data_IF_476391291995
#
_entry.id   IF_476391291995
#
_cell.length_a   1.000
_cell.length_b   1.000
_cell.length_c   1.000
_cell.angle_alpha   90.00
_cell.angle_beta   90.00
_cell.angle_gamma   90.00
#
_symmetry.space_group_name_H-M   'P 1'
#
loop_
_entity.id
_entity.type
_entity.pdbx_description
1 polymer ?
#
# COMPACT_ATOMS: atom_id res chain seq x y z
N UNK A 1 28.30 34.44 30.78
CA UNK A 1 28.08 33.60 30.58
C UNK A 1 26.45 33.34 30.04
N UNK A 2 25.36 34.24 29.14
CA UNK A 2 24.29 34.55 28.87
C UNK A 2 23.82 34.26 27.29
N UNK A 3 25.17 34.00 26.74
CA UNK A 3 24.93 33.63 25.00
C UNK A 3 24.68 32.55 24.75
N UNK A 4 25.41 31.16 25.25
CA UNK A 4 25.17 29.78 25.24
C UNK A 4 24.21 29.13 25.35
N UNK A 5 23.11 29.86 26.39
CA UNK A 5 21.87 29.26 26.14
C UNK A 5 20.74 29.59 24.95
N UNK A 6 21.22 30.56 24.67
CA UNK A 6 20.52 30.57 22.87
C UNK A 6 21.01 30.13 22.12
N UNK A 7 21.88 29.80 22.02
CA UNK A 7 22.74 28.38 20.77
C UNK A 7 21.59 27.04 21.09
N UNK A 8 21.68 27.05 22.18
CA UNK A 8 21.10 25.79 22.30
C UNK A 8 19.27 26.05 22.01
N UNK A 9 18.92 26.75 22.54
CA UNK A 9 17.17 26.95 21.84
C UNK A 9 16.99 26.92 20.77
N UNK A 10 18.28 27.42 19.84
CA UNK A 10 17.86 27.49 18.04
C UNK A 10 17.87 26.17 17.44
N UNK A 11 19.10 25.06 18.62
CA UNK A 11 19.63 24.21 17.77
C UNK A 11 18.61 23.05 17.99
N UNK A 12 17.75 23.00 18.58
CA UNK A 12 16.31 22.48 18.80
C UNK A 12 15.08 22.66 18.25
N UNK A 13 15.19 24.33 17.59
CA UNK A 13 13.92 24.32 16.58
C UNK A 13 14.47 24.14 15.11
N UNK A 14 15.97 24.00 15.13
CA UNK A 14 16.56 23.24 13.47
C UNK A 14 16.25 21.68 13.91
N UNK A 15 16.21 21.55 14.08
CA UNK A 15 15.73 19.57 14.46
C UNK A 15 14.34 19.38 13.61
N UNK A 16 14.30 19.45 12.61
CA UNK A 16 12.92 19.41 11.63
C UNK A 16 12.25 17.73 12.41
N UNK A 17 10.43 18.13 12.35
CA UNK A 17 10.04 16.56 12.81
C UNK A 17 10.35 15.43 12.52
N UNK A 18 10.95 14.69 13.58
CA UNK A 18 11.39 13.39 13.53
C UNK A 18 10.75 12.08 12.19
N UNK A 19 11.53 12.20 10.82
CA UNK A 19 10.76 11.40 9.84
C UNK A 19 9.29 10.61 10.45
N UNK A 20 8.49 10.41 9.96
CA UNK A 20 7.51 9.48 9.86
C UNK A 20 8.00 8.31 9.09
N UNK A 21 7.43 7.13 9.30
CA UNK A 21 7.54 6.43 8.60
C UNK A 21 7.16 7.03 6.81
N UNK A 22 8.62 6.44 5.70
CA UNK A 22 8.35 6.78 4.44
C UNK A 22 6.78 6.04 4.06
N UNK A 23 6.34 7.12 2.94
CA UNK A 23 5.26 6.91 2.15
C UNK A 23 5.52 5.17 1.33
N UNK A 24 4.26 4.37 1.67
CA UNK A 24 4.30 4.04 0.39
C UNK A 24 4.27 3.88 -0.83
N UNK A 25 5.42 3.09 -1.67
CA UNK A 25 5.87 3.44 -3.01
C UNK A 25 4.75 3.07 -3.74
N UNK A 26 4.32 3.81 -5.25
CA UNK A 26 3.78 2.78 -5.94
C UNK A 26 4.06 1.92 -6.65
N UNK A 27 3.22 0.91 -6.64
CA UNK A 27 3.90 -0.53 -7.76
C UNK A 27 2.49 -1.64 -7.53
N UNK A 28 2.53 -2.15 -8.94
CA UNK A 28 1.50 -2.55 -9.71
C UNK A 28 1.37 -3.96 -9.52
N UNK A 29 0.45 -4.49 -9.12
CA UNK A 29 0.51 -5.96 -8.44
C UNK A 29 -0.33 -6.65 -9.74
N UNK A 30 0.00 -8.02 -10.15
CA UNK A 30 -0.36 -8.67 -11.11
C UNK A 30 -1.47 -9.01 -11.04
N UNK A 31 -2.60 -8.79 -12.09
CA UNK A 31 -4.55 -9.22 -12.29
C UNK A 31 -4.65 -9.55 -13.25
N UNK A 32 -5.08 -10.79 -13.23
CA UNK A 32 -5.86 -11.45 -14.54
C UNK A 32 -6.99 -11.82 -13.86
N UNK A 33 -7.67 -11.12 -14.63
CA UNK A 33 -9.54 -11.18 -14.41
C UNK A 33 -9.74 -11.41 -12.64
N UNK A 34 -9.88 -12.09 -12.39
CA UNK A 34 -10.19 -12.04 -10.23
C UNK A 34 -9.10 -12.90 -9.90
N UNK A 35 -8.00 -13.35 -10.37
CA UNK A 35 -6.68 -13.62 -9.97
C UNK A 35 -5.50 -12.22 -9.66
N UNK A 36 -5.54 -12.14 -8.46
CA UNK A 36 -4.85 -11.20 -7.81
C UNK A 36 -2.68 -11.86 -7.51
N UNK A 37 -2.36 -11.57 -7.73
CA UNK A 37 -0.65 -11.92 -7.42
C UNK A 37 -0.06 -10.64 -6.87
N UNK A 38 0.45 -10.64 -5.51
CA UNK A 38 1.07 -9.28 -5.01
C UNK A 38 2.35 -9.07 -5.32
N UNK A 39 3.32 -10.47 -5.79
CA UNK A 39 4.47 -10.67 -6.62
C UNK A 39 4.22 -12.05 -7.23
N UNK A 40 4.97 -12.15 -8.79
CA UNK A 40 5.16 -13.19 -9.15
C UNK A 40 6.09 -13.46 -9.57
N UNK A 41 7.77 -12.92 -8.48
CA UNK A 41 8.83 -13.16 -8.25
C UNK A 41 8.61 -14.68 -7.42
N UNK A 42 9.44 -15.22 -7.01
CA UNK A 42 9.61 -16.80 -6.40
C UNK A 42 10.63 -15.90 -5.00
N UNK A 43 11.48 -14.83 -4.95
CA UNK A 43 12.25 -14.23 -4.46
C UNK A 43 11.85 -13.62 -3.32
N UNK A 44 10.44 -12.53 -3.66
CA UNK A 44 9.96 -11.58 -3.02
C UNK A 44 8.78 -12.56 -1.38
N UNK A 45 8.89 -11.43 -0.93
CA UNK A 45 8.05 -12.12 0.52
C UNK A 45 7.07 -11.56 0.80
N UNK A 46 5.71 -11.80 1.05
CA UNK A 46 4.98 -10.97 1.06
C UNK A 46 4.75 -10.61 2.79
N UNK A 47 4.71 -9.99 3.21
CA UNK A 47 4.64 -9.73 4.57
C UNK A 47 3.23 -9.36 5.03
N UNK A 48 2.71 -8.37 4.15
CA UNK A 48 0.92 -8.37 4.68
C UNK A 48 0.08 -7.86 3.53
N UNK A 49 -1.21 -7.45 3.46
CA UNK A 49 -1.78 -6.78 2.81
C UNK A 49 -3.25 -6.46 3.21
N UNK A 50 -3.91 -5.41 2.70
CA UNK A 50 -5.04 -4.67 2.78
C UNK A 50 -5.60 -4.32 1.58
N UNK A 51 -6.56 -4.55 0.97
CA UNK A 51 -7.07 -4.44 -0.49
C UNK A 51 -8.93 -3.21 0.38
N UNK A 52 -8.72 -2.28 -0.50
CA UNK A 52 -9.86 -1.58 0.26
C UNK A 52 -10.88 -1.08 -1.48
N UNK A 53 -12.19 -1.27 -0.77
CA UNK A 53 -12.80 -1.04 -2.17
C UNK A 53 -13.34 0.25 -1.91
N UNK A 54 -13.57 1.89 -2.72
CA UNK A 54 -13.85 3.00 -2.65
C UNK A 54 -15.27 3.15 -3.65
N UNK A 55 -16.79 3.65 -3.38
CA UNK A 55 -17.35 4.06 -4.25
C UNK A 55 -18.65 4.69 -3.21
N UNK A 56 -18.24 6.04 -3.70
CA UNK A 56 -19.35 6.93 -3.53
C UNK A 56 -18.89 7.89 -2.36
N UNK A 57 -17.41 7.81 -2.00
CA UNK A 57 -16.55 8.10 -0.91
C UNK A 57 -16.72 7.45 0.42
N UNK A 58 -17.87 6.11 0.33
CA UNK A 58 -17.37 5.17 0.98
C UNK A 58 -15.79 4.15 1.21
N UNK A 59 -15.52 4.27 2.14
CA UNK A 59 -14.53 3.08 1.84
C UNK A 59 -14.86 1.89 2.99
N UNK A 60 -14.21 0.59 2.06
CA UNK A 60 -14.73 -0.29 2.98
C UNK A 60 -13.33 -1.26 2.34
N UNK A 61 -13.12 -2.27 3.71
CA UNK A 61 -12.27 -2.99 3.70
C UNK A 61 -12.77 -4.69 2.58
N UNK A 62 -12.26 -4.92 1.37
CA UNK A 62 -12.55 -6.23 1.04
C UNK A 62 -11.85 -7.27 1.54
N UNK A 63 -10.81 -7.18 1.99
CA UNK A 63 -10.12 -8.18 2.52
C UNK A 63 -8.86 -8.03 2.99
N UNK A 64 -8.12 -8.68 3.92
CA UNK A 64 -6.34 -8.39 4.39
C UNK A 64 -6.00 -9.56 5.50
N UNK A 65 -4.71 -9.34 5.27
CA UNK A 65 -3.74 -10.59 5.93
C UNK A 65 -4.52 -10.16 7.43
N UNK A 66 -5.17 -9.30 8.08
CA UNK A 66 -4.89 -8.91 9.55
C UNK A 66 -3.94 -8.26 10.41
N UNK A 67 -3.66 -8.78 11.28
CA UNK A 67 -2.35 -7.87 12.50
C UNK A 67 -1.40 -9.22 12.36
N UNK A 68 -1.52 -10.52 11.58
CA UNK A 68 -0.21 -11.26 11.24
C UNK A 68 0.20 -11.15 10.18
N UNK A 69 1.61 -11.12 10.42
CA UNK A 69 2.81 -10.60 9.21
C UNK A 69 2.99 -12.27 8.81
N UNK A 70 3.04 -11.99 7.53
CA UNK A 70 2.94 -13.12 6.95
C UNK A 70 4.49 -13.33 5.96
N UNK A 71 4.57 -14.65 5.79
CA UNK A 71 5.92 -15.23 5.28
C UNK A 71 6.01 -15.57 4.32
N UNK A 72 5.21 -15.63 2.93
CA UNK A 72 4.51 -16.31 2.15
C UNK A 72 5.42 -15.90 0.44
N UNK A 73 5.80 -16.82 -0.26
CA UNK A 73 6.37 -16.37 -1.55
C UNK A 73 5.40 -17.46 -3.04
N UNK A 74 5.34 -16.13 -4.15
CA UNK A 74 5.03 -16.75 -4.80
C UNK A 74 5.10 -18.19 -5.32
N UNK A 75 4.22 -19.23 -5.52
CA UNK A 75 2.71 -18.99 -5.62
C UNK A 75 1.67 -18.42 -4.98
N UNK A 76 2.35 -18.82 -3.57
CA UNK A 76 0.89 -18.86 -2.17
C UNK A 76 0.90 -16.84 -2.30
N UNK A 77 1.23 -15.97 -3.03
CA UNK A 77 1.12 -14.73 -2.74
C UNK A 77 -0.25 -14.34 -3.81
N UNK A 78 -0.88 -15.33 -4.30
CA UNK A 78 -1.88 -15.04 -5.15
C UNK A 78 -3.35 -15.54 -4.35
N UNK A 79 -4.45 -14.59 -4.98
CA UNK A 79 -5.45 -14.48 -4.29
C UNK A 79 -6.89 -14.18 -5.23
N UNK A 80 -8.12 -14.70 -5.23
CA UNK A 80 -9.10 -14.58 -5.77
C UNK A 80 -9.69 -13.33 -5.18
N UNK A 81 -9.96 -12.56 -5.99
CA UNK A 81 -11.03 -11.39 -5.92
C UNK A 81 -12.07 -11.19 -6.70
N UNK A 82 -13.14 -10.93 -6.26
CA UNK A 82 -14.46 -10.44 -7.19
C UNK A 82 -14.52 -9.37 -7.14
N UNK A 83 -13.98 -8.61 -7.89
CA UNK A 83 -14.29 -7.44 -8.31
C UNK A 83 -15.38 -6.39 -8.38
N UNK A 84 -16.03 -5.97 -8.15
CA UNK A 84 -17.09 -5.11 -8.46
C UNK A 84 -16.92 -3.97 -8.64
N UNK A 85 -18.26 -3.78 -10.19
CA UNK A 85 -17.87 -2.55 -11.06
C UNK A 85 -18.23 -1.66 -10.22
N UNK A 86 -17.89 -0.24 -11.02
CA UNK A 86 -17.99 0.60 -10.84
C UNK A 86 -17.62 1.41 -8.91
N UNK A 87 -16.22 1.10 -9.19
CA UNK A 87 -15.55 0.95 -7.87
C UNK A 87 -13.68 1.49 -8.18
N UNK A 88 -13.44 2.01 -7.12
CA UNK A 88 -11.83 2.09 -6.83
C UNK A 88 -11.61 1.35 -6.11
N UNK A 89 -10.36 0.42 -6.46
CA UNK A 89 -9.85 -0.48 -5.51
C UNK A 89 -8.33 0.52 -5.24
N UNK A 90 -7.86 0.34 -3.87
CA UNK A 90 -6.19 0.58 -3.61
C UNK A 90 -5.97 -0.75 -2.66
N UNK A 91 -5.17 -1.27 -2.89
CA UNK A 91 -4.29 -2.53 -2.22
C UNK A 91 -3.15 -1.57 -1.90
N UNK A 92 -2.83 -2.12 -0.64
CA UNK A 92 -1.55 -1.69 0.32
C UNK A 92 -1.34 -3.01 0.54
N UNK A 93 -0.31 -3.18 0.39
CA UNK A 93 0.49 -4.39 0.60
C UNK A 93 2.31 -4.03 1.27
N UNK A 94 3.06 -5.40 1.71
CA UNK A 94 4.07 -5.44 2.18
C UNK A 94 4.83 -6.27 1.30
N UNK A 95 5.76 -6.22 0.54
CA UNK A 95 7.01 -7.00 -0.16
C UNK A 95 8.14 -6.82 0.79
N UNK A 96 9.23 -7.81 1.29
CA UNK A 96 10.24 -8.21 1.43
C UNK A 96 10.74 -6.46 2.72
N UNK A 97 9.80 -6.40 3.51
CA UNK A 97 9.51 -5.65 4.35
C UNK A 97 9.49 -3.78 3.74
N UNK A 98 9.18 -3.81 2.59
CA UNK A 98 8.59 -2.89 2.15
C UNK A 98 7.22 -1.98 1.44
N UNK A 99 6.60 -1.49 1.72
CA UNK A 99 5.49 -0.84 1.90
C UNK A 99 5.39 -0.29 0.06
N UNK A 100 3.98 -0.95 -0.04
CA UNK A 100 3.89 -0.42 -1.85
C UNK A 100 2.17 -0.03 -1.74
N UNK A 101 1.91 0.46 -2.84
CA UNK A 101 0.40 0.57 -2.80
C UNK A 101 0.04 0.86 -4.66
N UNK A 102 -1.06 0.09 -4.81
CA UNK A 102 -1.12 -0.23 -6.33
C UNK A 102 -3.21 0.27 -6.26
N UNK A 103 -3.53 1.27 -7.10
CA UNK A 103 -4.61 1.76 -6.99
C UNK A 103 -4.83 1.23 -8.61
N UNK A 104 -6.32 1.33 -9.12
CA UNK A 104 -6.99 0.91 -10.28
C UNK A 104 -8.80 1.12 -9.70
N UNK A 105 -9.18 1.62 -10.85
CA UNK A 105 -10.76 1.92 -11.53
C UNK A 105 -11.09 0.62 -11.70
N UNK A 106 -12.17 -0.02 -11.08
CA UNK A 106 -13.04 -0.77 -12.36
C UNK A 106 -14.14 -0.23 -13.19
N UNK A 107 -14.42 -0.19 -13.55
CA UNK A 107 -15.24 0.80 -14.94
C UNK A 107 -16.67 -0.02 -14.60
N UNK A 108 -18.02 0.43 -15.24
CA UNK A 108 -19.38 -0.29 -15.49
C UNK A 108 -19.48 -1.44 -15.74
N UNK A 109 -18.33 -1.55 -16.70
CA UNK A 109 -18.10 -2.58 -18.00
C UNK A 109 -17.34 -3.98 -17.40
N UNK A 110 -16.74 -3.74 -16.14
CA UNK A 110 -15.98 -4.82 -15.85
C UNK A 110 -14.50 -4.17 -15.95
N UNK A 111 -13.98 -3.45 -17.12
CA UNK A 111 -12.71 -3.19 -17.35
C UNK A 111 -12.06 -2.62 -16.06
N UNK A 112 -10.66 -3.17 -15.90
CA UNK A 112 -9.58 -2.22 -15.07
C UNK A 112 -8.98 -1.08 -15.42
N UNK A 113 -8.94 -0.58 -14.78
CA UNK A 113 -7.97 0.99 -15.32
C UNK A 113 -7.11 1.43 -14.23
N UNK A 114 -5.85 1.05 -14.50
CA UNK A 114 -4.64 1.41 -13.23
C UNK A 114 -4.03 2.67 -13.29
N UNK A 115 -4.56 3.26 -12.30
CA UNK A 115 -4.26 4.84 -11.77
C UNK A 115 -2.94 4.66 -11.67
N UNK A 116 -2.25 5.71 -12.29
CA UNK A 116 -0.72 5.85 -12.22
C UNK A 116 -0.27 6.58 -10.50
N UNK A 117 0.93 6.62 -11.27
CA UNK A 117 1.64 7.63 -10.20
C UNK A 117 1.19 8.90 -10.22
N UNK A 118 0.28 9.30 -9.01
CA UNK A 118 -0.01 10.80 -8.93
C UNK A 118 1.60 11.81 -8.43
#
# INVERSE_FOLDING_TARGET
MKNIFVIFILCILITGCPGGNRAPKNRFTFINGNHLCFSIDKNDVLNFYTIYSSKDHKITIVTGSGYNNLDISYPDTCLNIKWKNGRTYVIHYGLNNKKYVHQFDVDNNGKQINLGEL
#
